data_IF_436394096398
#
_entry.id   IF_436394096398
#
_cell.length_a   1.000
_cell.length_b   1.000
_cell.length_c   1.000
_cell.angle_alpha   90.00
_cell.angle_beta   90.00
_cell.angle_gamma   90.00
#
_symmetry.space_group_name_H-M   'P 1'
#
loop_
_entity.id
_entity.type
_entity.pdbx_description
1 polymer ?
#
# COMPACT_ATOMS: atom_id res chain seq x y z
N UNK A 1 20.19 -0.52 11.13
CA UNK A 1 19.17 -1.35 11.05
C UNK A 1 18.27 -1.85 10.49
N UNK A 2 18.32 -3.05 10.68
CA UNK A 2 17.40 -4.36 9.68
C UNK A 2 15.85 -4.16 9.64
N UNK A 3 15.32 -3.81 8.17
CA UNK A 3 14.22 -3.08 7.96
C UNK A 3 13.34 -4.05 7.39
N UNK A 4 12.22 -4.81 8.02
CA UNK A 4 11.32 -6.05 7.80
C UNK A 4 10.64 -5.20 6.28
N UNK A 5 10.71 -6.11 5.42
CA UNK A 5 9.81 -5.76 4.17
C UNK A 5 7.99 -6.20 4.67
N UNK A 6 7.71 -5.55 5.07
CA UNK A 6 6.44 -6.45 4.95
C UNK A 6 5.73 -6.10 4.03
N UNK A 7 5.36 -7.28 3.19
CA UNK A 7 4.58 -7.30 1.59
C UNK A 7 3.21 -7.39 1.31
N UNK A 8 2.86 -6.95 0.29
CA UNK A 8 1.33 -6.92 -0.01
C UNK A 8 1.07 -8.55 0.46
N UNK A 9 -0.19 -8.68 0.03
CA UNK A 9 -0.36 -10.09 0.69
C UNK A 9 -0.13 -11.33 -0.83
N UNK A 10 0.04 -12.09 -0.06
CA UNK A 10 0.06 -13.40 -1.46
C UNK A 10 1.80 -13.96 -1.75
N UNK A 11 2.39 -12.47 -1.52
CA UNK A 11 4.19 -12.99 -2.19
C UNK A 11 5.19 -13.98 -0.79
N UNK A 12 6.41 -14.65 -1.75
CA UNK A 12 7.15 -14.78 -0.72
C UNK A 12 8.43 -13.38 -0.18
N UNK A 13 8.75 -13.67 0.80
CA UNK A 13 9.45 -12.64 1.59
C UNK A 13 11.04 -12.72 1.02
N UNK A 14 11.33 -11.41 0.68
CA UNK A 14 13.03 -11.10 0.23
C UNK A 14 13.72 -10.10 1.01
N UNK A 15 14.76 -9.89 1.24
CA UNK A 15 15.36 -8.92 2.39
C UNK A 15 16.06 -7.87 1.41
N UNK A 16 15.83 -6.32 1.23
CA UNK A 16 16.36 -5.32 0.59
C UNK A 16 16.05 -3.79 1.43
N UNK A 17 17.52 -3.18 1.01
CA UNK A 17 18.31 -2.25 2.09
C UNK A 17 17.70 -1.19 1.18
N UNK A 18 16.92 -0.28 2.17
CA UNK A 18 15.95 0.96 1.90
C UNK A 18 17.48 2.34 2.12
N UNK A 19 16.87 2.83 0.69
CA UNK A 19 18.35 4.54 0.76
C UNK A 19 17.51 5.67 1.33
N UNK A 20 17.97 6.63 2.31
CA UNK A 20 17.55 6.98 2.98
C UNK A 20 16.95 8.87 2.07
N UNK A 21 15.93 8.90 1.51
CA UNK A 21 15.83 10.01 1.44
C UNK A 21 13.83 10.06 0.84
N UNK A 22 13.17 10.48 2.62
CA UNK A 22 11.84 10.49 2.52
C UNK A 22 11.05 11.74 1.62
N UNK A 23 10.58 11.65 0.54
CA UNK A 23 9.41 12.45 0.02
C UNK A 23 8.14 12.02 0.62
N UNK A 24 7.43 12.77 1.11
CA UNK A 24 6.25 12.33 1.42
C UNK A 24 5.77 11.20 0.09
N UNK A 25 4.92 10.11 0.50
CA UNK A 25 4.34 9.70 -0.61
C UNK A 25 2.87 9.91 -0.58
N UNK A 26 2.98 10.80 -1.87
CA UNK A 26 1.07 11.04 -1.90
C UNK A 26 0.07 9.89 -2.34
N UNK A 27 -0.78 9.77 -1.92
CA UNK A 27 -1.90 8.85 -1.94
C UNK A 27 -3.00 9.39 -2.29
N UNK A 28 -3.90 9.29 -2.95
CA UNK A 28 -4.70 9.57 -3.38
C UNK A 28 -5.86 8.82 -3.87
N UNK A 29 -7.25 9.03 -3.72
CA UNK A 29 -8.63 8.15 -3.99
C UNK A 29 -7.93 8.17 -6.07
N UNK A 30 -8.29 6.66 -6.40
CA UNK A 30 -8.63 6.57 -7.05
C UNK A 30 -7.12 6.37 -8.00
N UNK A 31 -5.97 6.22 -7.07
CA UNK A 31 -4.73 5.74 -7.73
C UNK A 31 -4.38 3.83 -7.56
N UNK A 32 -3.57 3.97 -8.91
CA UNK A 32 -3.56 3.00 -8.58
C UNK A 32 -2.18 2.17 -8.84
N UNK A 33 -2.11 1.02 -8.09
CA UNK A 33 -1.00 0.18 -7.98
C UNK A 33 -0.76 -1.05 -8.57
N UNK A 34 0.31 -1.34 -8.65
CA UNK A 34 0.24 -2.70 -9.44
C UNK A 34 1.91 -3.43 -8.42
N UNK A 35 1.35 -5.20 -7.53
CA UNK A 35 2.39 -5.81 -7.14
C UNK A 35 3.68 -6.40 -7.68
N UNK A 36 4.25 -6.72 -7.14
CA UNK A 36 5.51 -7.97 -7.47
C UNK A 36 4.88 -8.87 -8.08
N UNK A 37 3.46 -9.47 -8.33
CA UNK A 37 2.48 -10.33 -8.66
C UNK A 37 1.89 -9.71 -9.99
N UNK A 38 2.37 -8.71 -10.41
CA UNK A 38 0.94 -8.25 -11.18
C UNK A 38 -0.41 -7.75 -11.01
N UNK A 39 -0.92 -8.22 -9.97
CA UNK A 39 -2.09 -7.78 -9.39
C UNK A 39 -2.34 -6.28 -9.03
N UNK A 40 -3.46 -5.64 -9.51
CA UNK A 40 -3.92 -4.78 -9.71
C UNK A 40 -4.52 -4.05 -8.31
N UNK A 41 -4.32 -2.99 -7.67
CA UNK A 41 -5.09 -2.90 -6.51
C UNK A 41 -5.18 -1.22 -6.71
N UNK A 42 -6.39 -0.86 -6.49
CA UNK A 42 -6.97 0.87 -6.71
C UNK A 42 -7.40 1.20 -5.32
N UNK A 43 -6.89 2.19 -4.61
CA UNK A 43 -7.05 3.01 -3.93
C UNK A 43 -8.57 3.79 -3.89
N UNK A 44 -9.55 3.61 -3.03
CA UNK A 44 -11.04 3.29 -3.18
C UNK A 44 -11.18 5.07 -1.98
N UNK A 45 -10.76 4.46 -0.70
CA UNK A 45 -11.14 5.25 -0.09
C UNK A 45 -9.65 5.72 1.34
N UNK A 46 -9.19 7.13 1.59
CA UNK A 46 -8.68 7.48 2.81
C UNK A 46 -9.36 7.99 4.15
N UNK A 47 -9.42 6.81 4.98
CA UNK A 47 -9.98 7.33 6.53
C UNK A 47 -9.46 7.09 7.35
N UNK A 48 -9.80 7.85 8.79
CA UNK A 48 -9.27 7.66 9.73
C UNK A 48 -9.97 6.33 10.53
N UNK A 49 -9.09 6.12 11.86
CA UNK A 49 -9.55 4.68 12.23
C UNK A 49 -9.32 5.54 13.70
N UNK A 50 -10.16 4.78 15.16
CA UNK A 50 -9.57 5.12 16.32
C UNK A 50 -9.37 3.33 16.96
N UNK A 51 -7.73 3.48 17.18
CA UNK A 51 -7.49 1.92 17.63
C UNK A 51 -8.63 1.75 18.87
N UNK A 52 -9.18 0.61 18.76
CA UNK A 52 -9.75 0.79 20.15
C UNK A 52 -9.24 0.30 21.45
N UNK A 53 -7.35 -0.11 21.24
CA UNK A 53 -7.10 -0.47 22.55
C UNK A 53 -5.94 0.39 22.79
N UNK A 54 -5.62 1.53 22.00
CA UNK A 54 -4.48 2.59 22.57
C UNK A 54 -4.81 3.77 22.67
N UNK A 55 -6.46 4.66 22.35
CA UNK A 55 -6.44 5.54 22.58
C UNK A 55 -6.23 6.36 20.97
N UNK A 56 -5.08 6.12 20.49
CA UNK A 56 -4.12 6.48 19.13
C UNK A 56 -5.63 6.72 18.00
N UNK A 57 -5.32 7.99 17.55
CA UNK A 57 -6.35 7.23 15.99
C UNK A 57 -5.22 7.39 14.61
N UNK A 58 -5.28 6.61 14.05
CA UNK A 58 -4.31 6.20 12.48
C UNK A 58 -5.19 6.29 11.77
N UNK A 59 -4.80 6.37 9.83
CA UNK A 59 -5.08 6.20 8.92
C UNK A 59 -5.55 5.01 7.89
N UNK A 60 -6.41 4.34 7.73
CA UNK A 60 -6.47 3.83 6.61
C UNK A 60 -6.23 3.86 5.48
N UNK A 61 -5.93 3.36 3.94
CA UNK A 61 -6.13 2.91 2.99
C UNK A 61 -6.99 1.92 2.22
N UNK A 62 -8.34 2.24 1.79
CA UNK A 62 -9.27 1.17 1.30
C UNK A 62 -8.72 0.62 0.08
N UNK A 63 -8.26 -0.58 -0.32
CA UNK A 63 -7.70 -0.65 -1.37
C UNK A 63 -9.28 -1.80 -1.66
N UNK A 64 -9.02 -1.70 -3.39
CA UNK A 64 -9.92 -3.05 -4.34
C UNK A 64 -8.72 -3.81 -4.90
N UNK A 65 -8.94 -4.99 -4.78
CA UNK A 65 -8.23 -6.05 -5.75
C UNK A 65 -8.92 -6.04 -6.53
N UNK A 66 -8.50 -6.01 -7.87
CA UNK A 66 -9.19 -5.63 -9.51
C UNK A 66 -9.53 -7.06 -9.83
N UNK A 67 -8.68 -8.09 -9.54
CA UNK A 67 -8.83 -9.54 -9.90
C UNK A 67 -10.17 -10.27 -9.22
N UNK A 68 -10.43 -10.14 -7.74
CA UNK A 68 -10.85 -10.86 -6.87
C UNK A 68 -12.17 -9.76 -6.87
N UNK A 69 -12.40 -8.60 -7.16
CA UNK A 69 -13.32 -7.57 -6.46
C UNK A 69 -13.93 -7.51 -4.93
N UNK A 70 -12.48 -7.88 -4.46
CA UNK A 70 -12.83 -7.75 -2.92
C UNK A 70 -11.87 -6.31 -2.64
N UNK A 71 -12.52 -5.66 -1.14
CA UNK A 71 -11.68 -4.35 -0.84
C UNK A 71 -11.41 -5.44 0.95
N UNK A 72 -10.30 -4.55 0.90
CA UNK A 72 -9.53 -4.24 2.20
C UNK A 72 -8.78 -3.31 2.69
N UNK A 73 -8.73 -3.07 3.94
CA UNK A 73 -8.74 -1.99 4.76
C UNK A 73 -6.99 -2.23 4.70
N UNK A 74 -6.11 -1.07 4.92
CA UNK A 74 -5.14 -1.14 5.36
C UNK A 74 -4.08 0.00 5.98
N UNK A 75 -3.51 -0.31 7.47
CA UNK A 75 -3.39 1.12 7.65
C UNK A 75 -2.23 1.36 6.69
N UNK A 76 -2.03 2.93 6.65
CA UNK A 76 -1.68 3.86 5.77
C UNK A 76 -0.07 4.00 5.88
N UNK A 77 0.48 3.85 7.24
CA UNK A 77 1.99 2.89 7.54
C UNK A 77 2.46 2.02 6.65
N UNK A 78 1.22 1.05 6.39
CA UNK A 78 1.77 0.01 6.06
C UNK A 78 1.70 0.48 4.03
N UNK A 79 0.89 0.89 3.86
CA UNK A 79 0.88 0.73 2.33
C UNK A 79 2.11 1.80 1.94
N UNK A 80 1.99 2.63 2.24
CA UNK A 80 3.51 3.76 2.32
C UNK A 80 4.83 2.91 2.27
N UNK A 81 4.57 1.85 3.33
CA UNK A 81 6.21 1.08 3.51
C UNK A 81 5.92 0.30 2.27
N UNK A 82 4.74 -0.42 1.64
CA UNK A 82 4.83 -1.39 0.29
C UNK A 82 5.83 0.04 -0.78
N UNK A 83 5.20 0.78 -0.80
CA UNK A 83 5.27 2.17 -2.00
C UNK A 83 7.24 2.51 -1.62
N UNK A 84 7.50 2.58 -0.80
CA UNK A 84 8.92 2.59 -0.23
C UNK A 84 9.92 2.03 -0.72
N UNK A 85 9.54 0.51 -0.47
CA UNK A 85 10.03 -0.82 -0.98
C UNK A 85 9.88 -1.12 -1.96
N UNK A 86 9.46 -0.56 -3.19
CA UNK A 86 8.99 -0.27 -4.30
C UNK A 86 8.03 -2.06 -4.30
N UNK A 87 7.60 -2.49 -3.49
CA UNK A 87 6.72 -3.55 -3.24
C UNK A 87 5.37 -3.33 -4.14
N UNK A 88 4.93 -1.92 -3.97
CA UNK A 88 3.60 -1.02 -4.89
C UNK A 88 4.66 -0.38 -6.05
N UNK A 89 4.14 -0.42 -7.41
CA UNK A 89 4.06 0.54 -8.18
C UNK A 89 3.38 0.99 -8.77
N UNK A 90 3.58 2.47 -9.08
CA UNK A 90 2.33 3.47 -8.89
C UNK A 90 2.22 3.20 -10.30
N UNK A 91 0.55 3.21 -10.89
CA UNK A 91 0.63 2.88 -12.68
C UNK A 91 -0.04 4.57 -12.94
N UNK A 92 1.07 5.48 -13.67
CA UNK A 92 0.88 6.78 -13.67
C UNK A 92 0.08 6.65 -15.31
N UNK A 93 0.20 5.75 -16.51
CA UNK A 93 -0.80 5.56 -17.41
C UNK A 93 -1.69 5.09 -17.19
N UNK A 94 -3.24 5.31 -18.63
CA UNK A 94 -3.85 4.43 -18.75
C UNK A 94 -3.80 3.26 -18.73
N UNK A 95 -4.62 2.42 -17.55
CA UNK A 95 -4.57 1.14 -18.10
C UNK A 95 -5.93 0.71 -19.55
N UNK A 96 -5.40 0.44 -20.27
CA UNK A 96 -5.97 -0.08 -21.52
C UNK A 96 -6.24 -1.13 -21.41
N UNK A 97 -7.77 -1.52 -20.51
CA UNK A 97 -8.31 -3.02 -20.02
C UNK A 97 -9.26 -3.50 -21.59
#
# INVERSE_FOLDING_TARGET
MEATVVQPPGGPVEKVQASSKTYGVDVFRWSKWVDGDGKLWIVTLLHGFRDKGRGKWGANVELLDVDSETIIDVPRTEFTAWIKSGALKRVDTPILL
#
